data_IF_889295610233
#
_entry.id   IF_889295610233
#
_cell.length_a   1.000
_cell.length_b   1.000
_cell.length_c   1.000
_cell.angle_alpha   90.00
_cell.angle_beta   90.00
_cell.angle_gamma   90.00
#
_symmetry.space_group_name_H-M   'P 1'
#
loop_
_entity.id
_entity.type
_entity.pdbx_description
1 polymer ?
#
# COMPACT_ATOMS: atom_id res chain seq x y z
N UNK A 1 30.69 -5.30 -13.51
CA UNK A 1 29.94 -5.46 -13.30
C UNK A 1 29.10 -4.95 -13.38
N UNK A 2 28.92 -5.12 -13.95
CA UNK A 2 28.20 -5.14 -13.97
C UNK A 2 27.38 -4.38 -13.82
N UNK A 3 26.78 -4.83 -13.58
CA UNK A 3 25.69 -4.11 -13.72
C UNK A 3 24.65 -4.65 -12.53
N UNK A 4 24.99 -5.08 -11.03
CA UNK A 4 23.59 -5.25 -10.27
C UNK A 4 23.41 -4.25 -9.61
N UNK A 5 22.06 -3.80 -9.88
CA UNK A 5 21.41 -3.30 -8.61
C UNK A 5 21.60 -3.67 -7.55
N UNK A 6 22.23 -2.63 -6.34
CA UNK A 6 22.12 -3.06 -5.20
C UNK A 6 20.97 -2.27 -4.26
N UNK A 7 19.78 -3.36 -4.28
CA UNK A 7 18.41 -2.81 -3.50
C UNK A 7 18.29 -2.29 -2.24
N UNK A 8 19.89 -2.96 -1.57
CA UNK A 8 19.67 -2.47 -0.19
C UNK A 8 19.47 -1.05 -0.22
N UNK A 9 20.66 -0.76 -1.22
CA UNK A 9 20.29 0.89 -0.67
C UNK A 9 19.19 1.56 -0.71
N UNK A 10 18.21 1.17 -1.29
CA UNK A 10 17.02 1.59 -1.30
C UNK A 10 16.61 1.87 -0.03
N UNK A 11 16.71 0.45 0.66
CA UNK A 11 15.99 0.20 2.43
C UNK A 11 17.10 1.10 2.79
N UNK A 12 17.79 1.61 2.63
CA UNK A 12 19.04 2.62 3.84
C UNK A 12 18.25 4.02 2.99
N UNK A 13 18.04 4.44 2.25
CA UNK A 13 17.21 5.58 1.73
C UNK A 13 16.12 6.03 2.33
N UNK A 14 15.26 4.68 2.31
CA UNK A 14 13.57 5.01 2.79
C UNK A 14 13.48 5.65 4.26
N UNK A 15 14.26 5.20 5.52
CA UNK A 15 14.09 6.08 6.46
C UNK A 15 14.67 7.41 6.38
N UNK A 16 15.21 7.92 5.78
CA UNK A 16 15.80 9.52 5.56
C UNK A 16 14.99 10.17 4.71
N UNK A 17 14.08 9.23 3.68
CA UNK A 17 13.27 10.11 3.00
C UNK A 17 11.88 10.26 3.62
N UNK A 18 11.43 9.12 4.58
CA UNK A 18 10.25 9.36 5.18
C UNK A 18 10.46 10.69 6.09
N UNK A 19 11.69 10.57 6.81
CA UNK A 19 12.01 11.77 7.76
C UNK A 19 11.84 13.12 6.93
N UNK A 20 12.27 13.27 6.07
CA UNK A 20 12.03 14.44 5.26
C UNK A 20 10.91 14.62 4.64
N UNK A 21 9.41 14.10 4.66
CA UNK A 21 8.52 13.57 4.07
C UNK A 21 8.39 13.71 2.34
N UNK A 22 9.33 13.05 1.74
CA UNK A 22 9.33 13.17 0.64
C UNK A 22 8.60 11.73 -0.14
N UNK A 23 7.04 12.62 0.00
CA UNK A 23 6.73 11.24 -0.28
C UNK A 23 6.65 10.69 -1.50
N UNK A 24 6.52 11.07 -2.70
CA UNK A 24 7.05 10.33 -3.75
C UNK A 24 8.21 9.43 -3.93
N UNK A 25 9.09 9.89 -3.08
CA UNK A 25 10.31 9.14 -3.08
C UNK A 25 9.89 7.34 -2.35
N UNK A 26 9.32 8.26 -1.03
CA UNK A 26 8.84 7.21 -0.20
C UNK A 26 8.08 6.03 -0.76
N UNK A 27 6.82 5.94 -1.70
CA UNK A 27 6.26 5.86 -1.79
C UNK A 27 6.59 5.06 -3.27
N UNK A 28 7.42 5.18 -3.92
CA UNK A 28 8.42 4.66 -4.87
C UNK A 28 9.27 3.59 -4.25
N UNK A 29 9.97 3.47 -3.39
CA UNK A 29 11.10 2.62 -2.78
C UNK A 29 9.87 2.03 -2.46
N UNK A 30 9.28 1.78 -1.51
CA UNK A 30 8.11 0.91 -0.87
C UNK A 30 7.83 0.13 -1.88
N UNK A 31 7.11 0.72 -2.40
CA UNK A 31 6.35 -0.20 -3.39
C UNK A 31 7.11 -1.09 -4.47
N UNK A 32 8.53 -0.26 -5.25
CA UNK A 32 9.26 -1.32 -5.34
C UNK A 32 9.57 -2.48 -4.79
N UNK A 33 10.33 -1.95 -3.04
CA UNK A 33 10.94 -2.84 -2.76
C UNK A 33 9.96 -4.05 -2.34
N UNK A 34 8.55 -3.93 -1.63
CA UNK A 34 8.05 -4.55 -1.60
C UNK A 34 7.27 -5.53 -2.29
N UNK A 35 7.27 -4.96 -3.39
CA UNK A 35 6.64 -5.97 -4.40
C UNK A 35 7.51 -6.58 -4.91
N UNK A 36 8.73 -6.44 -5.37
CA UNK A 36 10.19 -6.97 -5.69
C UNK A 36 11.35 -7.42 -4.40
N UNK A 37 10.63 -8.24 -3.71
CA UNK A 37 11.85 -7.91 -2.45
C UNK A 37 13.23 -8.64 -2.43
N UNK A 38 14.01 -8.53 -3.47
CA UNK A 38 15.31 -9.10 -3.21
C UNK A 38 16.06 -8.57 -2.04
N UNK A 39 15.98 -9.06 -1.01
CA UNK A 39 16.92 -8.90 -0.34
C UNK A 39 17.20 -7.90 0.54
N UNK A 40 15.60 -8.10 0.79
CA UNK A 40 15.19 -6.71 2.11
C UNK A 40 15.16 -7.81 3.13
N UNK A 41 15.92 -7.24 3.96
CA UNK A 41 16.05 -7.18 5.39
C UNK A 41 14.98 -7.59 6.33
N UNK A 42 14.64 -8.49 7.33
CA UNK A 42 13.74 -8.27 8.27
C UNK A 42 13.26 -6.62 8.93
N UNK A 43 14.20 -5.78 9.42
CA UNK A 43 14.22 -4.94 9.62
C UNK A 43 13.78 -4.08 8.80
N UNK A 44 14.45 -3.92 7.45
CA UNK A 44 13.90 -3.00 6.45
C UNK A 44 12.57 -3.70 6.00
N UNK A 45 12.02 -4.60 5.92
CA UNK A 45 10.46 -5.18 6.01
C UNK A 45 9.83 -4.47 6.66
N UNK A 46 9.91 -4.55 8.07
CA UNK A 46 9.09 -4.08 9.17
C UNK A 46 9.09 -2.48 9.09
N UNK A 47 10.15 -1.89 8.91
CA UNK A 47 9.95 -0.34 8.56
C UNK A 47 9.02 0.05 7.36
N UNK A 48 9.11 -0.78 6.55
CA UNK A 48 8.04 -0.91 5.53
C UNK A 48 6.33 -0.91 5.73
N UNK A 49 6.27 -2.21 6.48
CA UNK A 49 4.96 -2.56 7.10
C UNK A 49 4.37 -1.26 8.16
N UNK A 50 5.25 -0.87 8.56
CA UNK A 50 5.09 0.47 9.47
C UNK A 50 4.58 1.75 9.07
N UNK A 51 5.03 1.94 8.38
CA UNK A 51 4.92 3.27 7.19
C UNK A 51 3.36 3.10 6.43
N UNK A 52 3.62 1.51 6.31
CA UNK A 52 1.88 1.38 5.32
C UNK A 52 0.70 1.47 6.29
N UNK A 53 1.32 0.83 7.53
CA UNK A 53 -0.09 0.46 8.39
C UNK A 53 -0.14 2.29 9.25
N UNK A 54 0.47 2.85 8.91
CA UNK A 54 0.19 4.57 9.62
C UNK A 54 -0.20 5.22 8.28
N UNK A 55 0.15 5.17 7.14
CA UNK A 55 -0.04 5.99 6.19
C UNK A 55 -0.96 5.93 5.10
N UNK A 56 -1.51 4.58 4.96
CA UNK A 56 -2.39 4.23 3.82
C UNK A 56 -3.08 4.97 3.07
N UNK A 57 -3.80 6.10 3.92
CA UNK A 57 -4.79 6.42 3.48
C UNK A 57 -4.36 7.86 2.65
N UNK A 58 -2.74 7.75 2.09
CA UNK A 58 -1.99 8.89 0.89
C UNK A 58 -1.58 7.81 0.17
N UNK A 59 -1.89 6.63 0.06
CA UNK A 59 -1.10 6.09 -1.16
C UNK A 59 -1.25 5.85 -2.42
N UNK A 60 -2.61 6.22 -2.50
CA UNK A 60 -3.23 5.70 -3.60
C UNK A 60 -2.87 6.71 -4.57
N UNK A 61 -2.23 8.53 -4.25
CA UNK A 61 -1.97 9.47 -4.80
C UNK A 61 -0.96 9.75 -5.02
N UNK A 62 0.31 8.57 -4.52
CA UNK A 62 1.57 8.59 -4.99
C UNK A 62 2.00 7.19 -5.59
N UNK A 63 1.16 6.04 -5.56
CA UNK A 63 1.66 4.90 -6.61
C UNK A 63 1.32 5.17 -8.07
N UNK A 64 2.49 4.70 -8.55
CA UNK A 64 2.27 4.72 -10.08
C UNK A 64 1.20 3.87 -10.41
N UNK A 65 0.41 3.91 -11.76
CA UNK A 65 -0.46 3.03 -12.27
C UNK A 65 -0.31 1.84 -12.21
N UNK A 66 1.10 1.69 -12.73
CA UNK A 66 1.57 -0.38 -12.80
C UNK A 66 1.48 -0.63 -11.42
N UNK A 67 1.72 -0.08 -10.65
CA UNK A 67 2.09 -0.78 -8.90
C UNK A 67 0.90 -0.62 -8.23
N UNK A 68 -0.43 -0.06 -8.64
CA UNK A 68 -1.58 0.09 -8.16
C UNK A 68 -2.28 -1.38 -7.48
N UNK A 69 -1.97 -1.71 -8.89
CA UNK A 69 -3.20 -3.60 -8.59
C UNK A 69 -2.45 -3.76 -8.13
N UNK A 70 -1.18 -4.49 -8.05
CA UNK A 70 -0.13 -5.40 -7.36
C UNK A 70 0.14 -5.04 -6.13
N UNK A 71 0.08 -4.00 -5.68
CA UNK A 71 0.18 -2.96 -4.55
C UNK A 71 -0.94 -3.55 -3.51
N UNK A 72 -2.18 -3.27 -4.26
CA UNK A 72 -3.61 -3.29 -3.73
C UNK A 72 -3.47 -4.90 -3.23
N UNK A 73 -3.20 -6.01 -4.10
CA UNK A 73 -3.33 -7.38 -3.74
C UNK A 73 -2.53 -7.55 -2.77
N UNK A 74 -1.62 -6.88 -2.35
CA UNK A 74 -0.62 -7.42 -1.84
C UNK A 74 -0.92 -7.07 -0.29
N UNK A 75 -1.50 -5.61 -0.11
CA UNK A 75 -2.01 -5.28 1.37
C UNK A 75 -3.17 -5.96 1.31
N UNK A 76 -4.14 -6.56 0.67
CA UNK A 76 -5.22 -7.33 0.86
C UNK A 76 -4.95 -8.36 1.21
N UNK A 77 -3.97 -9.23 0.78
CA UNK A 77 -3.07 -10.42 0.92
C UNK A 77 -2.28 -10.55 2.35
N UNK A 78 -1.83 -9.66 3.01
CA UNK A 78 -1.23 -9.65 4.23
C UNK A 78 -2.03 -8.65 5.18
N UNK A 79 -2.99 -8.39 4.68
CA UNK A 79 -4.33 -8.15 5.74
C UNK A 79 -3.55 -6.42 6.21
N UNK A 80 -3.27 -5.94 5.35
CA UNK A 80 -2.51 -4.60 5.97
C UNK A 80 -3.54 -3.75 6.02
N UNK A 81 -4.90 -3.37 5.13
CA UNK A 81 -5.37 -2.28 5.27
C UNK A 81 -6.39 -1.90 6.47
N UNK A 82 -6.60 -1.09 7.12
CA UNK A 82 -7.25 -0.40 8.14
C UNK A 82 -8.49 -0.04 7.22
N UNK A 83 -9.53 0.20 8.45
CA UNK A 83 -11.15 0.39 7.76
C UNK A 83 -10.82 2.03 7.35
N UNK A 84 -10.07 2.60 7.43
CA UNK A 84 -10.19 4.22 7.01
C UNK A 84 -9.37 4.04 5.77
N UNK A 85 -7.84 3.24 5.81
CA UNK A 85 -7.05 3.13 4.43
C UNK A 85 -7.95 2.89 3.40
N UNK A 86 -9.02 1.40 3.68
CA UNK A 86 -9.02 0.71 2.74
C UNK A 86 -10.51 1.92 2.02
N UNK A 87 -11.39 2.70 2.94
CA UNK A 87 -12.37 4.05 2.48
C UNK A 87 -11.28 4.63 1.97
N UNK A 88 -10.40 5.04 2.08
CA UNK A 88 -9.65 5.93 1.22
C UNK A 88 -9.21 6.05 -0.25
N UNK A 89 -8.23 4.20 0.15
CA UNK A 89 -8.11 3.75 -1.46
C UNK A 89 -9.87 3.75 -2.09
N UNK A 90 -11.03 3.16 -1.34
CA UNK A 90 -12.51 2.93 -2.45
C UNK A 90 -12.73 4.68 -2.85
N UNK A 91 -12.38 5.87 -2.32
CA UNK A 91 -12.91 6.64 -2.07
C UNK A 91 -11.95 7.26 -3.48
N UNK A 92 -10.29 7.18 -3.11
CA UNK A 92 -9.68 7.49 -4.43
C UNK A 92 -10.24 6.93 -5.85
N UNK A 93 -10.54 5.53 -5.98
CA UNK A 93 -10.56 4.50 -7.43
C UNK A 93 -11.63 5.21 -7.86
N UNK A 94 -12.72 5.43 -7.03
CA UNK A 94 -14.62 5.91 -7.07
C UNK A 94 -14.16 7.18 -7.90
N UNK A 95 -13.41 8.12 -7.70
CA UNK A 95 -13.04 9.66 -8.43
C UNK A 95 -12.31 9.08 -9.39
N UNK A 96 -11.51 8.39 -9.73
CA UNK A 96 -10.88 8.51 -10.94
C UNK A 96 -11.15 7.28 -11.73
N UNK A 97 -12.28 6.65 -11.27
CA UNK A 97 -13.15 5.97 -12.55
C UNK A 97 -12.69 4.73 -12.48
N UNK A 98 -11.40 4.23 -11.79
CA UNK A 98 -11.31 2.97 -11.47
C UNK A 98 -11.71 1.59 -11.32
N UNK A 99 -12.31 1.27 -12.43
CA UNK A 99 -13.56 0.19 -11.74
C UNK A 99 -12.66 -1.17 -11.76
N UNK A 100 -11.74 -1.29 -11.89
CA UNK A 100 -11.20 -2.52 -11.72
C UNK A 100 -10.89 -2.86 -9.90
N UNK A 101 -10.30 -1.77 -9.95
CA UNK A 101 -9.79 -1.36 -8.67
C UNK A 101 -10.67 -1.19 -7.61
N UNK A 102 -11.54 -0.67 -8.03
CA UNK A 102 -12.71 -0.36 -7.05
C UNK A 102 -13.31 -1.61 -7.04
N UNK A 103 -13.70 -2.04 -7.99
CA UNK A 103 -14.59 -3.51 -7.46
C UNK A 103 -13.70 -4.27 -6.83
N UNK A 104 -12.04 -4.59 -6.65
CA UNK A 104 -11.67 -5.36 -5.59
C UNK A 104 -11.42 -4.98 -4.23
N UNK A 105 -11.49 -3.36 -4.51
CA UNK A 105 -11.39 -2.95 -3.12
C UNK A 105 -12.49 -2.69 -2.03
N UNK A 106 -13.80 -2.74 -3.08
CA UNK A 106 -14.80 -3.21 -2.20
C UNK A 106 -15.46 -4.41 -1.94
N UNK A 107 -14.76 -5.63 -2.78
CA UNK A 107 -14.79 -6.84 -2.06
C UNK A 107 -14.09 -7.29 -0.65
N UNK A 108 -12.74 -6.63 -0.77
CA UNK A 108 -11.71 -6.87 0.58
C UNK A 108 -13.05 -6.19 1.39
N UNK A 109 -12.93 -4.79 1.29
CA UNK A 109 -14.09 -3.91 2.14
C UNK A 109 -15.01 -4.95 3.13
N UNK A 110 -15.51 -5.54 1.83
CA UNK A 110 -16.77 -6.42 2.11
C UNK A 110 -16.38 -7.39 2.92
N UNK A 111 -14.93 -7.81 2.48
CA UNK A 111 -14.95 -9.38 3.07
C UNK A 111 -14.10 -9.14 4.90
N UNK A 112 -13.11 -8.11 5.25
CA UNK A 112 -12.62 -7.51 6.07
C UNK A 112 -13.53 -6.76 7.16
N UNK A 113 -14.09 -5.97 6.65
CA UNK A 113 -15.18 -5.31 7.16
C UNK A 113 -16.55 -5.01 6.98
N UNK A 114 -17.22 -6.13 7.34
CA UNK A 114 -18.67 -6.40 7.11
C UNK A 114 -19.36 -5.45 7.74
N UNK A 115 -20.19 -4.73 7.02
CA UNK A 115 -21.16 -3.75 7.76
C UNK A 115 -22.05 -4.37 8.74
N UNK A 116 -22.32 -4.13 9.92
CA UNK A 116 -23.25 -5.08 10.72
C UNK A 116 -24.55 -5.11 9.88
N UNK A 117 -25.04 -5.75 9.39
CA UNK A 117 -26.72 -5.37 10.38
C UNK A 117 -27.50 -5.16 11.02
N UNK A 118 -28.15 -4.14 10.70
CA UNK A 118 -28.76 -3.48 11.43
C UNK A 118 -30.28 -4.58 11.93
N UNK A 119 -29.99 -4.90 13.12
CA UNK A 119 -31.30 -5.69 13.49
C UNK A 119 -32.63 -5.14 13.32
N UNK A 120 -32.36 -4.67 13.03
CA UNK A 120 -33.43 -4.30 13.65
C UNK A 120 -34.12 -4.64 13.03
N UNK A 121 -33.75 -3.95 12.56
CA UNK A 121 -34.58 -4.42 12.19
C UNK A 121 -34.70 -4.81 12.83
N UNK A 122 -35.05 -4.91 12.66
CA UNK A 122 -35.63 -5.75 12.84
C UNK A 122 -36.81 -6.06 13.14
#
# INVERSE_FOLDING_TARGET
>A
MRGEIDYRKYDDIFPVAAVQEDLDIVWEILAGRMLMPYGVSDFAWMQYEGYIKQNQCEMMNYLKEEDQMPFINLMAEKNYFSKEGIEAAIDWASRKQKTELLSILMNEQHKRFPKKKKTFEL
#
